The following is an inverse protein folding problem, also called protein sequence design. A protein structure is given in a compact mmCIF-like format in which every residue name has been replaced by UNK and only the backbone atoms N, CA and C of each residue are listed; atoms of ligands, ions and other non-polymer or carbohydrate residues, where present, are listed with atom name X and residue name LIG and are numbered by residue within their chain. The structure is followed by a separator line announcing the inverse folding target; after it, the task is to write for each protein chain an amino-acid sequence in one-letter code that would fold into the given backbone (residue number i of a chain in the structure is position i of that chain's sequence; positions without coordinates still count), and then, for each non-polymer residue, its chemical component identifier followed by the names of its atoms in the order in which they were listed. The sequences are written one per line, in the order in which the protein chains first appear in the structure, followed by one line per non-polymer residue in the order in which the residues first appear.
data_IF_767927416441
#
_entry.id   IF_767927416441
#
_cell.length_a   1.000
_cell.length_b   1.000
_cell.length_c   1.000
_cell.angle_alpha   90.00
_cell.angle_beta   90.00
_cell.angle_gamma   90.00
#
_symmetry.space_group_name_H-M   'P 1'
#
loop_
_entity.id
_entity.type
_entity.pdbx_description
1 polymer ?
#
# COMPACT_ATOMS: atom_id res chain seq x y z
N UNK A 1 7.72 17.81 -25.83
CA UNK A 1 8.14 17.36 -25.46
C UNK A 1 7.04 17.33 -24.58
N UNK A 2 6.10 16.11 -24.47
CA UNK A 2 5.03 15.47 -23.85
C UNK A 2 4.87 15.24 -22.29
N UNK A 3 4.56 15.92 -21.35
CA UNK A 3 4.78 15.83 -20.42
C UNK A 3 4.19 14.31 -19.75
N UNK A 4 3.99 13.39 -20.29
CA UNK A 4 3.77 11.94 -20.09
C UNK A 4 5.03 11.13 -19.82
N UNK A 5 6.13 11.37 -19.17
CA UNK A 5 7.11 11.11 -18.97
C UNK A 5 7.42 10.85 -17.41
N UNK A 6 6.31 12.03 -16.37
CA UNK A 6 6.43 11.77 -15.01
C UNK A 6 5.94 11.23 -14.37
N UNK A 7 5.57 9.86 -14.86
CA UNK A 7 5.66 8.21 -13.98
C UNK A 7 6.79 7.64 -14.04
N UNK A 8 7.29 7.68 -12.68
CA UNK A 8 8.26 7.07 -12.24
C UNK A 8 8.31 5.04 -13.04
N UNK A 9 9.07 4.97 -13.68
CA UNK A 9 8.95 3.72 -14.85
C UNK A 9 8.69 2.88 -13.61
N UNK A 10 7.49 1.82 -13.98
CA UNK A 10 7.74 0.51 -13.25
C UNK A 10 7.22 -0.02 -11.59
N UNK A 11 6.29 0.80 -11.44
CA UNK A 11 5.47 0.43 -10.13
C UNK A 11 4.25 0.05 -10.42
N UNK A 12 3.53 -1.88 -10.09
CA UNK A 12 3.01 -2.60 -10.34
C UNK A 12 1.44 -1.66 -10.39
N UNK A 13 0.42 -1.70 -10.91
CA UNK A 13 -0.76 -1.14 -10.56
C UNK A 13 -1.55 -1.69 -9.48
N UNK A 14 -0.94 -2.72 -8.69
CA UNK A 14 -1.80 -3.79 -7.91
C UNK A 14 -0.90 -4.70 -7.39
N UNK A 15 -0.97 -4.71 -5.86
CA UNK A 15 0.08 -5.32 -5.34
C UNK A 15 -0.62 -6.38 -4.41
N UNK A 16 -0.42 -8.14 -4.36
CA UNK A 16 -0.53 -9.06 -3.72
C UNK A 16 -0.48 -8.68 -1.57
N UNK A 17 -1.04 -9.07 -1.04
CA UNK A 17 -1.36 -8.40 0.37
C UNK A 17 -0.02 -8.59 0.62
N UNK A 18 0.53 -9.32 0.32
CA UNK A 18 2.55 -9.93 0.99
C UNK A 18 3.17 -8.45 0.90
N UNK A 19 3.03 -8.21 -0.42
CA UNK A 19 3.48 -7.29 -0.97
C UNK A 19 3.21 -5.68 -0.52
N UNK A 20 2.07 -5.46 -0.51
CA UNK A 20 1.47 -4.31 0.43
C UNK A 20 2.19 -4.13 1.58
N UNK A 21 1.65 -5.76 2.41
CA UNK A 21 2.11 -5.22 3.97
C UNK A 21 3.91 -4.69 3.95
N UNK A 22 4.69 -5.70 2.83
CA UNK A 22 6.18 -5.01 3.34
C UNK A 22 6.27 -3.51 2.66
N UNK A 23 5.43 -3.02 1.68
CA UNK A 23 5.51 -1.65 1.46
C UNK A 23 5.45 -0.53 2.44
N UNK A 24 4.19 -1.05 3.29
CA UNK A 24 3.43 -0.32 4.31
C UNK A 24 4.21 -0.14 5.83
N UNK A 25 5.20 -1.36 5.72
CA UNK A 25 6.51 -2.12 6.83
C UNK A 25 4.94 -2.46 7.73
N UNK A 26 3.98 -2.82 7.51
CA UNK A 26 3.28 -3.13 8.62
C UNK A 26 2.76 -4.77 8.04
N UNK A 27 1.93 -6.03 9.36
CA UNK A 27 1.92 -7.09 9.17
C UNK A 27 0.82 -7.39 8.34
N UNK A 28 0.38 -8.84 7.60
CA UNK A 28 -0.75 -8.82 6.81
C UNK A 28 -2.21 -9.14 7.74
N UNK A 29 -1.62 -9.61 8.90
CA UNK A 29 -2.92 -9.31 9.94
C UNK A 29 -3.44 -7.86 9.69
N UNK A 30 -2.67 -7.01 10.44
CA UNK A 30 -3.09 -5.78 10.43
C UNK A 30 -3.27 -4.42 8.99
N UNK A 31 -3.28 -5.15 7.96
CA UNK A 31 -4.08 -4.81 6.95
C UNK A 31 -5.13 -5.70 6.88
N UNK A 32 -5.47 -6.67 7.23
CA UNK A 32 -7.03 -7.32 6.38
C UNK A 32 -7.72 -6.99 7.69
N UNK A 33 -7.14 -6.90 9.04
CA UNK A 33 -8.09 -5.47 10.11
C UNK A 33 -8.46 -4.31 9.29
N UNK A 34 -7.60 -3.84 8.85
CA UNK A 34 -8.47 -2.51 8.47
C UNK A 34 -9.08 -2.60 6.95
N UNK A 35 -8.96 -3.73 6.35
CA UNK A 35 -9.53 -3.93 5.41
C UNK A 35 -11.15 -4.47 5.81
N UNK A 36 -11.00 -5.00 7.14
CA UNK A 36 -12.10 -5.54 7.81
C UNK A 36 -13.21 -3.90 8.75
N UNK A 37 -12.22 -3.27 8.99
CA UNK A 37 -12.74 -1.83 9.49
C UNK A 37 -13.16 -0.96 8.40
N UNK A 38 -13.18 -1.25 7.18
CA UNK A 38 -13.80 -0.18 6.15
C UNK A 38 -12.62 0.53 5.74
N UNK A 39 -11.17 0.60 6.61
CA UNK A 39 -10.38 2.01 6.06
C UNK A 39 -9.38 1.60 5.03
N UNK A 40 -8.86 0.53 4.32
CA UNK A 40 -8.45 0.28 3.22
C UNK A 40 -9.13 -1.22 2.23
N UNK A 41 -9.37 -0.64 1.06
CA UNK A 41 -9.60 -1.25 -0.23
C UNK A 41 -8.76 -2.24 -0.50
N UNK A 42 -9.36 -3.75 -0.56
CA UNK A 42 -8.77 -4.68 -1.34
C UNK A 42 -9.43 -5.24 -2.79
N UNK A 43 -8.82 -6.19 -3.40
CA UNK A 43 -9.39 -6.32 -5.00
C UNK A 43 -9.47 -8.01 -4.55
N UNK A 44 -10.37 -8.77 -5.33
CA UNK A 44 -10.01 -10.11 -4.98
C UNK A 44 -10.24 -10.48 -6.63
N UNK A 45 -9.00 -10.99 -7.24
CA UNK A 45 -8.78 -11.98 -8.28
C UNK A 45 -8.34 -13.63 -8.07
N UNK A 46 -9.18 -14.49 -8.66
CA UNK A 46 -8.81 -15.94 -8.53
C UNK A 46 -8.01 -16.38 -7.26
N UNK A 47 -9.66 -15.66 -6.37
CA UNK A 47 -8.81 -16.18 -4.61
C UNK A 47 -8.02 -15.33 -4.25
N UNK A 48 -7.04 -14.55 -4.60
CA UNK A 48 -6.33 -14.00 -4.17
C UNK A 48 -6.50 -12.52 -3.87
N UNK A 49 -6.18 -11.86 -2.45
CA UNK A 49 -6.53 -10.57 -2.16
C UNK A 49 -5.27 -9.46 -2.86
N UNK A 50 -5.30 -8.25 -3.36
CA UNK A 50 -4.78 -6.97 -3.89
C UNK A 50 -5.06 -6.20 -3.65
N UNK A 51 -4.14 -4.81 -3.53
CA UNK A 51 -4.41 -3.88 -3.01
C UNK A 51 -3.74 -2.88 -4.53
N UNK A 52 -4.61 -1.76 -4.67
CA UNK A 52 -3.98 -1.36 -5.89
C UNK A 52 -2.95 -0.29 -5.38
N UNK A 53 -2.34 0.34 -6.53
CA UNK A 53 -1.45 1.03 -5.98
C UNK A 53 -1.54 2.54 -5.34
N UNK A 54 -3.02 3.27 -5.68
CA UNK A 54 -2.78 4.21 -5.04
C UNK A 54 -3.94 4.31 -3.91
N UNK A 55 -4.65 3.30 -3.62
CA UNK A 55 -5.17 2.57 -2.60
C UNK A 55 -3.78 2.63 -1.54
N UNK A 56 -2.98 2.24 -1.95
CA UNK A 56 -1.92 1.78 -0.99
C UNK A 56 -0.95 3.05 -0.39
N UNK A 57 -1.01 4.39 -1.51
CA UNK A 57 -0.10 5.51 -1.25
C UNK A 57 -1.35 6.47 -0.62
N UNK A 58 -2.45 5.87 -0.94
CA UNK A 58 -3.72 7.10 0.18
C UNK A 58 -3.76 6.64 1.75
N UNK A 59 -3.89 5.48 1.88
CA UNK A 59 -3.64 4.67 3.85
C UNK A 59 -2.51 4.84 3.59
N UNK A 60 -1.32 4.77 3.28
CA UNK A 60 0.14 5.25 3.79
C UNK A 60 -0.19 6.90 4.09
N UNK A 61 -0.75 7.69 3.64
CA UNK A 61 -0.47 9.21 3.52
C UNK A 61 -1.06 9.36 5.37
N UNK A 62 -2.46 8.20 5.35
CA UNK A 62 -3.33 8.67 6.27
C UNK A 62 -2.69 7.66 7.63
N UNK A 63 -1.48 7.15 7.81
CA UNK A 63 -1.03 6.70 9.00
C UNK A 63 0.10 7.75 9.21
N UNK A 64 -0.04 7.76 11.04
CA UNK A 64 1.18 8.51 11.65
C UNK A 64 2.41 8.16 10.79
N UNK A 65 3.12 8.89 10.79
CA UNK A 65 4.43 8.55 10.32
C UNK A 65 5.06 9.06 11.39
N UNK A 66 6.42 7.96 11.17
CA UNK A 66 6.73 8.03 12.59
C UNK A 66 7.81 10.05 12.24
N UNK A 67 8.63 9.73 13.68
CA UNK A 67 9.67 11.21 13.79
C UNK A 67 10.48 10.84 13.06
N UNK A 68 11.07 11.78 12.58
CA UNK A 68 12.33 11.94 11.81
C UNK A 68 13.44 11.28 13.18
N UNK A 69 13.85 10.17 13.24
CA UNK A 69 14.62 9.33 13.94
C UNK A 69 14.06 8.31 14.50
N UNK A 70 13.34 7.76 14.74
CA UNK A 70 12.29 6.36 15.27
C UNK A 70 12.83 5.32 14.90
N UNK A 71 12.99 5.46 13.51
CA UNK A 71 13.53 4.19 12.60
C UNK A 71 14.86 3.63 12.36
N UNK A 72 15.79 4.10 13.53
CA UNK A 72 16.90 3.95 14.17
C UNK A 72 17.53 2.92 15.63
N UNK A 73 16.84 1.88 15.33
CA UNK A 73 17.40 0.71 16.22
C UNK A 73 17.01 -0.95 16.00
#
# INVERSE_FOLDING_TARGET
MTDEDLRPAGHPLQYPLKEAAAMLRVSEKTLRREYKAGRILFRQYGGRYFVDHEELLRWRNELPQPAPGELAS
#
